data_IF_538852260237
#
_entry.id   IF_538852260237
#
_cell.length_a   1.000
_cell.length_b   1.000
_cell.length_c   1.000
_cell.angle_alpha   90.00
_cell.angle_beta   90.00
_cell.angle_gamma   90.00
#
_symmetry.space_group_name_H-M   'P 1'
#
loop_
_entity.id
_entity.type
_entity.pdbx_description
1 polymer ?
#
# COMPACT_ATOMS: atom_id res chain seq x y z
N UNK A 1 29.76 -38.91 -41.61
CA UNK A 1 29.93 -38.52 -40.36
C UNK A 1 29.37 -37.06 -40.12
N UNK A 2 28.15 -37.15 -39.39
CA UNK A 2 27.66 -35.89 -38.29
C UNK A 2 27.00 -34.86 -39.43
N UNK A 3 26.09 -34.55 -38.90
CA UNK A 3 25.53 -34.60 -37.46
C UNK A 3 23.41 -33.65 -37.86
N UNK A 4 22.51 -34.61 -38.09
CA UNK A 4 21.39 -34.04 -38.39
C UNK A 4 20.73 -33.63 -36.74
N UNK A 5 20.12 -32.43 -36.70
CA UNK A 5 19.21 -32.13 -36.02
C UNK A 5 18.43 -33.03 -34.37
N UNK A 6 18.51 -32.40 -33.64
CA UNK A 6 17.85 -32.01 -32.56
C UNK A 6 17.68 -30.66 -31.35
N UNK A 7 16.39 -30.06 -31.87
CA UNK A 7 16.53 -28.58 -31.18
C UNK A 7 15.04 -29.14 -30.15
N UNK A 8 15.33 -29.74 -28.86
CA UNK A 8 14.15 -30.02 -28.18
C UNK A 8 13.83 -28.34 -27.42
N UNK A 9 12.62 -28.01 -27.81
CA UNK A 9 11.94 -27.03 -27.60
C UNK A 9 11.39 -27.48 -26.36
N UNK A 10 11.99 -27.08 -25.27
CA UNK A 10 11.04 -27.50 -24.07
C UNK A 10 10.61 -26.16 -23.45
N UNK A 11 8.93 -26.47 -24.42
CA UNK A 11 8.01 -25.62 -24.00
C UNK A 11 7.05 -26.48 -22.90
N UNK A 12 7.56 -25.54 -21.70
CA UNK A 12 7.34 -24.94 -20.17
C UNK A 12 5.50 -25.07 -20.94
N UNK A 13 4.51 -25.88 -20.52
CA UNK A 13 3.25 -25.96 -20.24
C UNK A 13 2.98 -24.91 -18.78
N UNK A 14 2.82 -23.56 -19.16
CA UNK A 14 2.09 -23.16 -18.04
C UNK A 14 0.83 -23.17 -17.85
N UNK A 15 0.19 -23.94 -17.34
CA UNK A 15 -1.18 -24.05 -17.79
C UNK A 15 -1.82 -23.28 -16.46
N UNK A 16 -2.77 -22.09 -16.76
CA UNK A 16 -3.46 -21.44 -16.17
C UNK A 16 -4.40 -22.03 -15.35
N UNK A 17 -3.77 -22.06 -13.99
CA UNK A 17 -4.81 -22.48 -12.80
C UNK A 17 -6.08 -21.25 -12.20
N UNK A 18 -6.94 -21.68 -13.20
CA UNK A 18 -8.61 -20.76 -12.79
C UNK A 18 -8.75 -21.35 -11.48
N UNK A 19 -8.86 -20.01 -10.27
CA UNK A 19 -9.28 -20.08 -9.60
C UNK A 19 -10.96 -21.07 -9.32
N UNK A 20 -11.17 -21.98 -8.51
CA UNK A 20 -12.66 -22.25 -8.48
C UNK A 20 -13.26 -20.70 -8.08
N UNK A 21 -14.50 -20.98 -8.64
CA UNK A 21 -15.86 -20.06 -7.79
C UNK A 21 -15.66 -20.60 -6.44
N UNK A 22 -15.78 -19.30 -5.68
CA UNK A 22 -15.67 -19.38 -4.72
C UNK A 22 -16.69 -18.22 -4.08
N UNK A 23 -17.63 -18.20 -3.15
CA UNK A 23 -18.76 -17.41 -2.86
C UNK A 23 -17.94 -16.83 -1.33
N UNK A 24 -17.87 -15.57 -0.74
CA UNK A 24 -17.48 -14.95 0.33
C UNK A 24 -18.70 -14.53 0.83
N UNK A 25 -18.78 -14.63 2.17
CA UNK A 25 -19.95 -14.07 3.12
C UNK A 25 -18.93 -12.82 3.90
N UNK A 26 -19.87 -12.22 4.02
CA UNK A 26 -20.26 -10.77 5.18
C UNK A 26 -19.37 -10.74 6.04
N UNK A 27 -19.67 -12.10 6.82
CA UNK A 27 -19.22 -13.06 8.53
C UNK A 27 -17.75 -13.08 8.17
N UNK A 28 -17.18 -13.96 6.97
CA UNK A 28 -16.10 -14.01 6.47
C UNK A 28 -15.01 -13.22 6.56
N UNK A 29 -15.52 -12.28 5.59
CA UNK A 29 -14.94 -10.67 5.47
C UNK A 29 -14.62 -9.84 6.71
N UNK A 30 -15.58 -10.09 7.68
CA UNK A 30 -15.60 -9.18 9.41
C UNK A 30 -14.49 -9.92 10.04
N UNK A 31 -14.06 -11.28 9.98
CA UNK A 31 -13.61 -12.55 10.29
C UNK A 31 -11.56 -12.05 9.76
N UNK A 32 -11.48 -11.97 8.79
CA UNK A 32 -10.75 -12.05 8.10
C UNK A 32 -10.25 -10.94 8.41
N UNK A 33 -11.13 -9.33 8.13
CA UNK A 33 -10.70 -8.17 8.89
C UNK A 33 -9.93 -7.66 9.84
N UNK A 34 -10.69 -8.46 10.90
CA UNK A 34 -10.10 -8.70 12.62
C UNK A 34 -9.11 -9.14 12.41
N UNK A 35 -8.42 -10.35 11.92
CA UNK A 35 -7.59 -11.37 11.88
C UNK A 35 -5.98 -10.35 11.33
N UNK A 36 -6.50 -9.78 10.42
CA UNK A 36 -5.34 -8.38 9.58
C UNK A 36 -5.21 -8.03 10.46
N UNK A 37 -6.57 -7.23 11.58
CA UNK A 37 -6.36 -5.70 12.60
C UNK A 37 -5.16 -6.48 13.05
N UNK A 38 -5.62 -7.45 13.98
CA UNK A 38 -4.91 -8.03 14.72
C UNK A 38 -3.38 -8.64 14.43
N UNK A 39 -3.54 -8.91 13.20
CA UNK A 39 -1.57 -9.51 13.21
C UNK A 39 -0.77 -8.04 12.12
N UNK A 40 -1.83 -6.71 12.41
CA UNK A 40 -0.43 -6.08 11.92
C UNK A 40 0.46 -4.87 13.21
N UNK A 41 1.13 -5.24 13.12
CA UNK A 41 2.52 -4.90 13.89
C UNK A 41 2.71 -3.58 13.86
N UNK A 42 2.29 -3.42 12.39
CA UNK A 42 2.78 -1.81 12.09
C UNK A 42 1.56 -0.83 12.56
N UNK A 43 0.85 -1.20 12.96
CA UNK A 43 -0.07 -0.06 13.79
C UNK A 43 -0.25 1.04 15.22
N UNK A 44 -0.56 1.86 15.00
CA UNK A 44 -0.13 2.70 16.22
C UNK A 44 -1.05 2.16 17.61
N UNK A 45 -0.51 2.08 18.25
CA UNK A 45 -0.74 1.26 19.77
C UNK A 45 -1.32 2.53 20.66
N UNK A 46 -2.16 2.38 21.82
CA UNK A 46 -2.49 3.32 22.14
C UNK A 46 -1.34 4.50 22.86
N UNK A 47 -1.30 5.74 22.94
CA UNK A 47 -0.54 6.52 23.51
C UNK A 47 -0.08 6.79 22.20
N UNK A 48 0.79 6.40 21.35
CA UNK A 48 1.32 6.77 19.97
C UNK A 48 0.56 8.00 19.38
N UNK A 49 -0.57 8.09 19.63
CA UNK A 49 -0.72 9.01 18.58
C UNK A 49 -2.59 9.97 19.59
N UNK A 50 -2.04 11.16 19.69
CA UNK A 50 -3.18 11.69 20.13
C UNK A 50 -3.48 13.21 19.18
N UNK A 51 -5.02 12.79 19.39
CA UNK A 51 -6.30 13.21 18.47
C UNK A 51 -6.90 14.42 19.09
N UNK A 52 -7.12 15.85 18.92
CA UNK A 52 -7.86 16.98 18.93
C UNK A 52 -8.95 16.71 18.25
N UNK A 53 -10.58 16.17 19.05
CA UNK A 53 -12.13 15.97 17.70
C UNK A 53 -12.02 17.24 17.57
N UNK A 54 -11.73 18.36 18.55
CA UNK A 54 -12.52 20.02 18.98
C UNK A 54 -14.20 19.93 18.88
N UNK A 55 -14.83 20.61 18.02
CA UNK A 55 -16.46 21.06 18.30
C UNK A 55 -17.10 20.00 17.28
N UNK A 56 -17.99 19.79 17.03
CA UNK A 56 -18.56 19.21 15.76
C UNK A 56 -18.59 20.22 14.41
N UNK A 57 -18.89 19.51 13.12
CA UNK A 57 -18.57 20.27 12.34
C UNK A 57 -20.02 20.77 12.00
N UNK A 58 -20.83 22.27 12.33
CA UNK A 58 -21.74 22.59 12.13
C UNK A 58 -22.11 23.34 10.81
N UNK A 59 -22.89 23.12 9.67
CA UNK A 59 -22.96 23.94 8.56
C UNK A 59 -21.87 24.07 7.95
N UNK A 60 -21.24 25.44 7.93
CA UNK A 60 -19.89 26.10 7.05
C UNK A 60 -19.34 26.25 8.38
N UNK A 61 -19.62 26.74 9.48
CA UNK A 61 -19.14 27.13 10.72
C UNK A 61 -17.69 26.20 10.45
N UNK A 62 -16.44 26.49 11.22
CA UNK A 62 -15.07 26.05 11.58
C UNK A 62 -15.14 26.24 13.25
N UNK A 63 -15.42 25.33 13.70
CA UNK A 63 -15.48 24.79 15.14
C UNK A 63 -13.98 24.19 15.34
N UNK A 64 -12.90 24.06 14.89
CA UNK A 64 -11.78 23.03 14.63
C UNK A 64 -10.88 24.49 15.07
N UNK A 65 -10.28 25.12 15.82
CA UNK A 65 -9.79 26.13 15.43
C UNK A 65 -7.82 25.94 15.97
N UNK A 66 -7.82 24.40 16.17
CA UNK A 66 -6.41 23.75 16.55
C UNK A 66 -6.18 22.60 15.75
N UNK A 67 -5.24 21.91 15.37
CA UNK A 67 -4.45 21.56 14.72
C UNK A 67 -5.31 19.60 14.93
N UNK A 68 -5.72 19.13 14.14
CA UNK A 68 -6.80 17.74 14.25
C UNK A 68 -5.19 16.67 15.17
N UNK A 69 -4.52 16.80 14.83
CA UNK A 69 -2.85 15.83 15.20
C UNK A 69 -2.03 16.61 16.38
N UNK A 70 -2.49 15.94 17.65
CA UNK A 70 -1.97 17.30 18.57
C UNK A 70 -0.44 16.22 18.79
N UNK A 71 -0.50 15.10 19.07
CA UNK A 71 1.24 14.20 19.05
C UNK A 71 0.81 13.45 17.88
N UNK A 72 1.83 12.86 17.07
CA UNK A 72 2.65 11.85 16.64
C UNK A 72 3.90 11.06 16.77
N UNK A 73 3.57 9.81 17.91
CA UNK A 73 4.87 8.99 17.80
C UNK A 73 6.02 9.34 16.86
N UNK A 74 7.09 9.72 17.09
CA UNK A 74 8.60 9.74 15.98
C UNK A 74 8.83 8.54 15.77
N UNK A 75 8.77 7.35 16.63
CA UNK A 75 9.32 6.17 16.21
C UNK A 75 7.93 5.48 15.72
N UNK A 76 6.72 5.77 15.34
CA UNK A 76 5.50 5.36 15.01
C UNK A 76 6.19 5.59 13.21
N UNK A 77 6.68 6.88 12.73
CA UNK A 77 6.93 7.02 11.49
C UNK A 77 7.95 6.31 11.18
N UNK A 78 8.69 6.15 11.90
CA UNK A 78 10.16 4.94 11.32
C UNK A 78 9.86 3.49 11.16
N UNK A 79 8.70 2.96 11.41
CA UNK A 79 7.95 2.08 11.08
C UNK A 79 8.15 1.51 9.49
N UNK A 80 8.46 0.20 9.25
CA UNK A 80 8.44 0.45 7.83
C UNK A 80 7.50 0.57 6.75
N UNK A 81 6.39 0.05 7.05
CA UNK A 81 5.41 0.75 6.42
C UNK A 81 5.03 2.01 6.26
N UNK A 82 5.30 2.93 7.53
CA UNK A 82 5.10 4.04 7.90
C UNK A 82 5.81 4.68 6.89
N UNK A 83 7.22 4.74 6.91
CA UNK A 83 8.38 5.50 6.29
C UNK A 83 8.27 4.90 4.82
N UNK A 84 7.94 3.75 4.38
CA UNK A 84 7.52 3.49 2.68
C UNK A 84 6.77 4.25 2.25
N UNK A 85 5.61 4.61 2.85
CA UNK A 85 3.75 4.97 2.32
C UNK A 85 4.53 6.21 2.66
N UNK A 86 5.10 7.06 3.70
CA UNK A 86 5.64 8.67 3.45
C UNK A 86 6.42 8.97 2.29
N UNK A 87 7.40 8.07 2.33
CA UNK A 87 8.50 8.03 0.74
C UNK A 87 7.46 7.95 -0.35
N UNK A 88 6.18 7.71 -0.35
CA UNK A 88 5.67 7.65 -1.91
C UNK A 88 4.98 8.79 -1.85
N UNK A 89 4.47 9.61 -1.37
CA UNK A 89 3.89 10.65 -0.94
C UNK A 89 4.59 11.66 -2.03
N UNK A 90 6.15 11.83 -1.68
CA UNK A 90 6.63 12.56 -2.57
C UNK A 90 6.77 12.64 -4.38
N UNK A 91 5.28 11.13 -4.28
CA UNK A 91 5.73 11.04 -6.16
C UNK A 91 4.14 11.90 -6.54
N UNK A 92 3.57 12.54 -6.00
CA UNK A 92 2.38 13.09 -6.09
C UNK A 92 2.49 14.59 -6.53
N UNK A 93 2.06 14.50 -7.39
CA UNK A 93 1.41 16.63 -7.46
C UNK A 93 0.60 17.15 -6.64
N UNK A 94 1.42 18.02 -5.58
CA UNK A 94 0.86 18.66 -4.51
C UNK A 94 0.04 19.82 -5.33
N UNK A 95 -0.37 19.98 -6.44
CA UNK A 95 -1.17 20.98 -6.92
C UNK A 95 -2.46 20.24 -7.84
N UNK A 96 -3.32 20.28 -6.92
CA UNK A 96 -4.94 19.84 -6.86
C UNK A 96 -5.50 20.79 -8.06
N UNK A 97 -6.23 20.42 -9.60
CA UNK A 97 -6.99 20.91 -10.17
C UNK A 97 -5.82 21.16 -11.92
N UNK A 98 -4.83 20.76 -11.97
CA UNK A 98 -3.64 20.73 -13.16
C UNK A 98 -3.92 18.82 -13.74
N UNK A 99 -3.75 19.04 -14.78
CA UNK A 99 -3.02 17.37 -15.34
C UNK A 99 -2.17 17.07 -14.75
N UNK A 100 -2.36 15.78 -14.24
CA UNK A 100 -0.84 15.22 -13.46
C UNK A 100 -0.22 15.12 -15.28
N UNK A 101 1.44 15.62 -14.48
CA UNK A 101 2.30 15.62 -15.22
C UNK A 101 2.85 13.91 -15.30
N UNK A 102 3.53 13.90 -16.99
CA UNK A 102 3.72 12.53 -17.34
C UNK A 102 4.72 12.15 -16.69
N UNK A 103 4.87 11.26 -15.81
CA UNK A 103 5.80 10.54 -14.99
C UNK A 103 7.18 10.00 -15.97
N UNK A 104 8.62 10.54 -15.74
CA UNK A 104 9.50 9.48 -16.44
C UNK A 104 9.45 8.30 -16.64
N UNK A 105 9.91 7.18 -17.64
CA UNK A 105 9.53 5.87 -17.65
C UNK A 105 10.70 4.89 -16.21
N UNK A 106 12.08 6.25 -15.96
CA UNK A 106 12.62 5.86 -14.48
C UNK A 106 12.19 6.04 -13.10
N UNK A 107 11.71 6.99 -13.32
CA UNK A 107 10.32 6.52 -12.02
C UNK A 107 9.13 5.37 -11.89
N UNK A 108 8.40 4.99 -12.89
CA UNK A 108 8.21 4.39 -13.21
C UNK A 108 8.99 2.84 -12.55
N UNK A 109 10.15 2.37 -13.71
CA UNK A 109 11.06 1.68 -12.87
C UNK A 109 11.49 1.59 -11.53
N UNK A 110 12.42 3.01 -11.14
CA UNK A 110 12.11 2.57 -9.55
C UNK A 110 11.41 2.13 -8.65
N UNK A 111 9.77 2.66 -9.06
CA UNK A 111 8.43 2.40 -8.24
C UNK A 111 8.54 0.39 -8.23
N UNK A 112 9.15 -0.15 -9.53
CA UNK A 112 9.11 -1.30 -9.90
C UNK A 112 10.18 -2.12 -9.15
N UNK A 113 11.11 -1.53 -8.92
CA UNK A 113 12.31 -2.77 -8.58
C UNK A 113 12.04 -2.59 -6.96
N UNK A 114 12.23 -1.39 -5.97
CA UNK A 114 11.64 -1.73 -4.82
C UNK A 114 10.80 -2.55 -3.92
N UNK A 115 9.72 -3.31 -5.01
CA UNK A 115 8.93 -4.13 -4.59
C UNK A 115 9.43 -5.75 -5.55
N UNK A 116 10.62 -5.62 -5.90
CA UNK A 116 10.67 -6.86 -6.50
C UNK A 116 12.40 -7.87 -5.68
N UNK A 117 13.14 -6.47 -4.69
CA UNK A 117 14.31 -6.91 -3.94
C UNK A 117 14.21 -7.35 -2.54
N UNK A 118 12.77 -8.39 -2.35
CA UNK A 118 13.09 -9.35 -1.41
C UNK A 118 12.82 -10.61 -1.82
N UNK A 119 13.89 -11.12 -2.41
CA UNK A 119 13.68 -12.59 -2.65
C UNK A 119 15.64 -12.87 -2.47
N UNK A 120 16.01 -12.56 -1.50
CA UNK A 120 16.81 -13.66 -0.97
C UNK A 120 17.09 -14.26 0.34
#
# INVERSE_FOLDING_TARGET
MFQSLLLAAVFGCVLPQRLPPFYVQDAELIQMSKAMREADDNKAHPGQIYINYQGQAEGKQDNAPSEFFYYVDPALLQKPSFSQFIAMMNNFNREGGVDEPRVSREEVCRTQVTTGQRKN
#
